data_IF_683121097433
#
_entry.id   IF_683121097433
#
_cell.length_a   1.000
_cell.length_b   1.000
_cell.length_c   1.000
_cell.angle_alpha   90.00
_cell.angle_beta   90.00
_cell.angle_gamma   90.00
#
_symmetry.space_group_name_H-M   'P 1'
#
loop_
_entity.id
_entity.type
_entity.pdbx_description
1 polymer ?
#
# COMPACT_ATOMS: atom_id res chain seq x y z
N UNK A 1 2.67 11.94 22.36
CA UNK A 1 2.29 12.46 21.59
C UNK A 1 1.68 11.60 20.73
N UNK A 2 1.56 12.47 19.21
CA UNK A 2 1.08 11.48 18.40
C UNK A 2 2.03 12.05 16.94
N UNK A 3 2.28 10.62 16.55
CA UNK A 3 3.13 10.30 14.98
C UNK A 3 2.24 10.49 14.04
N UNK A 4 2.55 11.44 12.99
CA UNK A 4 1.63 11.60 11.49
C UNK A 4 2.81 11.10 10.64
N UNK A 5 2.25 9.45 10.37
CA UNK A 5 2.70 8.98 8.99
C UNK A 5 1.89 8.89 7.93
N UNK A 6 2.45 8.97 6.70
CA UNK A 6 2.31 8.52 5.80
C UNK A 6 2.36 6.78 5.31
N UNK A 7 1.37 5.77 4.65
CA UNK A 7 1.94 4.72 4.20
C UNK A 7 0.92 4.12 3.01
N UNK A 8 2.13 3.66 2.24
CA UNK A 8 1.51 3.53 0.13
C UNK A 8 2.23 2.47 -0.10
N UNK A 9 1.85 1.84 -0.70
CA UNK A 9 2.02 0.50 -1.70
C UNK A 9 1.99 1.03 -3.48
N UNK A 10 3.27 0.67 -3.76
CA UNK A 10 3.01 0.38 -5.17
C UNK A 10 3.33 -0.72 -6.27
N UNK A 11 2.94 -0.84 -7.68
CA UNK A 11 3.23 -2.43 -8.30
C UNK A 11 2.94 -1.96 -9.77
N UNK A 12 4.17 -2.13 -10.22
CA UNK A 12 4.21 -2.42 -11.98
C UNK A 12 4.13 -3.54 -12.33
N UNK A 13 2.32 -3.44 -12.50
CA UNK A 13 1.68 -4.46 -12.86
C UNK A 13 0.93 -5.43 -11.63
N UNK A 14 -0.15 -5.74 -11.81
CA UNK A 14 -0.83 -6.59 -10.67
C UNK A 14 -1.24 -8.17 -10.55
N UNK A 15 -0.12 -9.18 -10.50
CA UNK A 15 1.14 -8.98 -9.83
C UNK A 15 1.95 -8.62 -10.71
N UNK A 16 2.99 -7.64 -9.73
CA UNK A 16 3.91 -7.27 -10.27
C UNK A 16 5.26 -6.69 -9.38
N UNK A 17 6.73 -6.33 -10.30
CA UNK A 17 7.55 -5.69 -9.26
C UNK A 17 6.92 -4.61 -8.38
N UNK A 18 7.36 -4.68 -7.09
CA UNK A 18 6.04 -3.82 -5.91
C UNK A 18 7.21 -3.56 -4.94
N UNK A 19 6.94 -2.30 -4.69
CA UNK A 19 7.73 -1.50 -3.00
C UNK A 19 6.35 -1.16 -2.30
N UNK A 20 6.91 -1.01 -0.91
CA UNK A 20 6.21 -0.67 -0.03
C UNK A 20 6.97 0.74 0.55
N UNK A 21 6.39 1.94 1.25
CA UNK A 21 6.79 2.79 1.88
C UNK A 21 5.90 3.62 3.25
N UNK A 22 7.21 3.91 4.36
CA UNK A 22 6.21 4.71 5.20
C UNK A 22 7.12 6.33 5.30
N UNK A 23 6.47 6.84 5.80
CA UNK A 23 6.87 8.49 5.73
C UNK A 23 6.38 9.29 6.56
N UNK A 24 7.35 9.94 7.86
CA UNK A 24 7.26 10.52 8.78
C UNK A 24 7.66 12.16 8.22
N UNK A 25 9.48 11.68 7.84
CA UNK A 25 9.74 13.19 6.83
C UNK A 25 11.04 12.98 6.61
N UNK A 26 11.70 13.83 5.65
CA UNK A 26 12.94 12.89 5.13
C UNK A 26 13.69 12.18 5.87
N UNK A 27 13.72 12.82 7.13
CA UNK A 27 15.30 11.72 8.21
C UNK A 27 14.67 10.73 8.65
N UNK A 28 13.36 10.21 8.39
CA UNK A 28 12.21 9.30 9.05
C UNK A 28 11.43 8.62 8.12
N UNK A 29 11.37 7.54 7.14
CA UNK A 29 11.08 6.69 6.40
C UNK A 29 11.65 6.01 6.22
N UNK A 30 11.10 4.81 5.43
CA UNK A 30 11.34 3.22 5.47
C UNK A 30 10.96 3.02 4.14
N UNK A 31 11.38 2.06 3.19
CA UNK A 31 10.86 1.27 1.79
C UNK A 31 11.68 0.22 1.94
N UNK A 32 10.72 -0.54 1.05
CA UNK A 32 10.98 -2.13 0.55
C UNK A 32 10.72 -2.33 0.00
N UNK A 33 10.42 -4.10 -1.26
CA UNK A 33 9.44 -4.58 -1.70
C UNK A 33 9.81 -5.73 -2.33
N UNK A 34 9.31 -6.57 -3.41
CA UNK A 34 9.58 -7.61 -4.11
C UNK A 34 10.01 -7.20 -5.31
N UNK A 35 10.32 -8.43 -6.07
CA UNK A 35 10.23 -8.36 -7.59
C UNK A 35 8.87 -9.14 -7.92
N UNK A 36 8.08 -9.67 -7.31
CA UNK A 36 6.32 -9.96 -8.01
C UNK A 36 5.35 -10.15 -6.61
N UNK A 37 4.77 -8.87 -6.09
CA UNK A 37 3.58 -8.87 -5.29
C UNK A 37 2.55 -8.08 -6.04
N UNK A 38 1.23 -7.84 -5.10
CA UNK A 38 0.29 -6.95 -6.16
C UNK A 38 0.73 -5.39 -4.92
N UNK A 39 -0.07 -4.68 -5.21
CA UNK A 39 -0.31 -3.50 -4.64
C UNK A 39 -0.68 -3.45 -3.33
N UNK A 40 -1.67 -3.94 -3.36
CA UNK A 40 -2.36 -4.23 -1.73
C UNK A 40 -1.46 -4.70 -1.07
N UNK A 41 -0.29 -5.56 -1.27
CA UNK A 41 0.61 -6.57 -0.27
C UNK A 41 1.84 -5.47 -0.11
N UNK A 42 1.91 -4.31 -1.19
CA UNK A 42 2.93 -3.13 -0.58
C UNK A 42 2.29 -2.47 0.12
N UNK A 43 0.79 -2.03 0.18
CA UNK A 43 0.10 -1.22 1.10
C UNK A 43 0.27 -1.67 2.12
N UNK A 44 -0.58 -3.30 2.39
CA UNK A 44 0.10 -3.58 3.81
C UNK A 44 0.87 -3.76 4.41
N UNK A 45 1.86 -3.75 3.71
CA UNK A 45 3.84 -3.94 4.04
C UNK A 45 4.02 -2.40 4.57
N UNK A 46 3.25 -1.10 3.94
CA UNK A 46 3.99 -0.46 4.25
C UNK A 46 3.53 0.12 5.68
N UNK A 47 2.02 -0.03 6.09
CA UNK A 47 1.41 -0.21 7.33
C UNK A 47 2.22 -1.24 8.39
N UNK A 48 2.05 -2.16 7.78
CA UNK A 48 2.74 -3.38 8.79
C UNK A 48 4.38 -2.84 9.70
N UNK A 49 5.34 -2.41 8.73
CA UNK A 49 6.37 -2.08 8.35
C UNK A 49 6.65 -0.38 9.44
N UNK A 50 5.68 0.27 9.28
CA UNK A 50 5.40 1.59 10.18
C UNK A 50 5.24 1.11 11.52
N UNK A 51 4.14 0.27 12.10
CA UNK A 51 3.87 -0.16 13.25
C UNK A 51 5.34 -1.03 14.06
N UNK A 52 6.05 -1.71 13.12
CA UNK A 52 7.30 -2.64 13.58
C UNK A 52 8.22 -1.75 14.18
N UNK A 53 8.57 -0.35 13.19
CA UNK A 53 9.98 0.80 13.43
C UNK A 53 9.26 1.03 14.63
N UNK A 54 7.70 1.66 15.30
CA UNK A 54 7.57 2.23 16.49
C UNK A 54 6.82 1.13 17.54
N UNK A 55 7.47 0.44 17.41
CA UNK A 55 6.65 -0.92 18.40
C UNK A 55 7.44 -0.21 20.23
N UNK A 56 8.81 0.28 19.55
CA UNK A 56 9.04 0.63 21.08
C UNK A 56 8.55 1.94 22.27
N UNK A 57 8.00 2.55 20.85
CA UNK A 57 7.63 3.73 21.55
C UNK A 57 5.72 3.42 22.11
N UNK A 58 5.15 4.37 23.22
CA UNK A 58 4.32 4.42 23.16
C UNK A 58 3.39 5.48 22.76
N UNK A 59 3.60 6.04 21.73
CA UNK A 59 3.33 7.66 21.33
C UNK A 59 1.80 6.70 20.15
N UNK A 60 1.12 7.79 20.12
CA UNK A 60 -0.02 7.48 19.42
C UNK A 60 0.39 7.39 17.78
N UNK A 61 -0.19 6.82 16.73
CA UNK A 61 0.14 6.96 15.52
C UNK A 61 -1.47 7.47 15.15
N UNK A 62 -1.09 8.29 13.99
CA UNK A 62 -2.19 8.61 13.01
C UNK A 62 -1.63 8.62 11.73
N UNK A 63 -2.27 7.32 10.95
CA UNK A 63 -1.60 6.53 9.75
C UNK A 63 -2.14 7.38 8.59
N UNK A 64 -1.87 8.31 7.40
CA UNK A 64 -2.38 8.52 6.62
C UNK A 64 -2.19 7.30 5.38
N UNK A 65 -3.11 6.78 4.89
CA UNK A 65 -3.31 6.16 4.02
C UNK A 65 -4.74 6.45 2.44
N UNK A 66 -4.09 5.87 1.20
CA UNK A 66 -5.42 6.20 0.37
C UNK A 66 -5.80 4.59 -0.22
N UNK A 67 -5.09 3.60 0.51
CA UNK A 67 -6.08 2.86 0.08
C UNK A 67 -7.05 2.47 1.07
N UNK A 68 -8.12 2.34 0.44
CA UNK A 68 -9.27 2.05 1.21
C UNK A 68 -9.51 0.25 2.09
N UNK A 69 -8.92 -0.77 0.76
CA UNK A 69 -8.38 -1.69 1.35
C UNK A 69 -7.79 -2.20 2.82
N UNK A 70 -6.34 -1.74 2.94
CA UNK A 70 -5.94 -1.17 4.42
C UNK A 70 -6.77 -0.80 5.56
N UNK A 71 -7.29 0.51 4.87
CA UNK A 71 -8.19 0.80 6.14
C UNK A 71 -9.69 0.02 6.19
N UNK A 72 -9.95 -0.29 5.51
CA UNK A 72 -11.81 -1.10 6.15
C UNK A 72 -11.29 -2.36 6.38
N UNK A 73 -9.87 -3.05 5.84
CA UNK A 73 -9.07 -4.34 6.68
C UNK A 73 -8.87 -4.54 7.69
N UNK A 74 -8.07 -2.68 8.68
CA UNK A 74 -7.97 -2.86 10.06
C UNK A 74 -9.30 -2.65 10.55
N UNK A 75 -9.68 -1.45 9.96
CA UNK A 75 -11.03 -1.03 10.95
C UNK A 75 -12.50 -1.70 10.88
N UNK A 76 -12.78 -2.44 9.87
CA UNK A 76 -14.22 -3.09 9.64
C UNK A 76 -14.13 -4.39 9.61
N UNK A 77 -13.06 -5.27 9.01
CA UNK A 77 -13.34 -6.67 8.73
C UNK A 77 -12.34 -7.23 9.42
N UNK A 78 -11.10 -7.08 9.66
CA UNK A 78 -10.13 -8.11 10.35
C UNK A 78 -10.92 -8.74 11.82
N UNK A 79 -11.37 -7.88 12.67
CA UNK A 79 -12.19 -8.16 14.18
C UNK A 79 -13.27 -9.71 13.56
N UNK A 80 -13.67 -9.34 12.48
CA UNK A 80 -15.14 -10.33 11.85
C UNK A 80 -14.60 -11.54 11.38
N UNK A 81 -13.19 -11.65 10.79
CA UNK A 81 -12.16 -12.59 10.24
C UNK A 81 -11.78 -13.19 10.97
N UNK A 82 -10.93 -12.77 12.33
CA UNK A 82 -10.86 -13.48 13.02
C UNK A 82 -11.49 -14.34 14.10
N UNK A 83 -12.83 -13.80 14.43
CA UNK A 83 -13.99 -14.27 15.11
C UNK A 83 -14.39 -15.71 14.35
N UNK A 84 -13.77 -15.74 13.05
CA UNK A 84 -14.24 -16.56 11.62
C UNK A 84 -12.97 -17.65 11.55
N UNK A 85 -12.08 -17.85 11.99
CA UNK A 85 -10.56 -17.96 11.70
C UNK A 85 -10.18 -18.13 10.69
N UNK A 86 -9.93 -16.56 10.22
CA UNK A 86 -9.74 -16.09 9.37
C UNK A 86 -10.49 -16.16 7.47
N UNK A 87 -11.50 -16.67 7.95
CA UNK A 87 -12.88 -16.99 6.62
C UNK A 87 -13.32 -16.05 6.14
N UNK A 88 -13.50 -15.76 5.23
CA UNK A 88 -14.63 -14.69 4.57
C UNK A 88 -16.21 -15.26 5.06
N UNK A 89 -17.37 -14.27 4.69
CA UNK A 89 -18.75 -14.63 4.98
C UNK A 89 -18.86 -16.04 3.87
N UNK A 90 -18.15 -16.13 2.44
CA UNK A 90 -18.39 -17.02 1.61
C UNK A 90 -17.83 -18.28 1.90
N UNK A 91 -16.79 -18.29 2.81
CA UNK A 91 -15.94 -19.53 3.30
C UNK A 91 -15.17 -19.47 3.11
N UNK A 92 -14.42 -18.65 2.02
CA UNK A 92 -13.10 -18.33 1.48
C UNK A 92 -11.87 -18.03 2.23
N UNK A 93 -10.70 -18.34 2.13
CA UNK A 93 -9.77 -17.83 2.33
C UNK A 93 -10.15 -16.36 2.14
N UNK A 94 -9.28 -15.65 3.68
CA UNK A 94 -9.10 -14.17 3.40
C UNK A 94 -7.87 -13.65 2.53
N UNK A 95 -7.82 -13.10 1.55
CA UNK A 95 -6.54 -12.75 0.79
C UNK A 95 -5.42 -11.96 1.36
N UNK A 96 -4.40 -12.01 0.88
CA UNK A 96 -2.89 -11.27 1.65
C UNK A 96 -3.03 -11.75 3.35
N UNK A 97 -3.75 -13.04 3.65
CA UNK A 97 -3.38 -13.68 5.25
C UNK A 97 -2.36 -13.12 6.04
N UNK A 98 -1.32 -13.96 5.22
CA UNK A 98 0.03 -14.46 6.02
C UNK A 98 0.32 -12.69 6.59
N UNK A 99 -0.10 -11.70 5.40
CA UNK A 99 0.09 -9.98 5.90
C UNK A 99 -0.63 -9.46 7.11
N UNK A 100 -1.87 -9.58 6.99
CA UNK A 100 -2.76 -9.75 7.87
C UNK A 100 -2.53 -9.87 9.36
N UNK A 101 -2.08 -11.06 9.87
CA UNK A 101 -2.21 -11.68 10.39
C UNK A 101 -0.82 -11.25 11.59
N UNK A 102 0.00 -10.83 10.61
CA UNK A 102 1.81 -9.92 11.53
C UNK A 102 1.02 -8.56 11.46
N UNK A 103 -0.11 -7.88 10.37
CA UNK A 103 -0.12 -6.57 11.04
C UNK A 103 -1.45 -6.51 12.40
N UNK A 104 -1.78 -7.89 12.31
CA UNK A 104 -2.66 -7.99 13.79
C UNK A 104 -2.14 -8.01 14.73
N UNK A 105 -0.93 -8.82 14.82
CA UNK A 105 0.12 -8.69 16.12
C UNK A 105 0.83 -7.46 15.91
N UNK A 106 1.33 -6.45 15.26
CA UNK A 106 1.53 -6.00 15.49
C UNK A 106 1.08 -4.24 15.91
N UNK A 107 -0.31 -4.35 15.91
CA UNK A 107 -0.88 -3.75 15.57
C UNK A 107 -2.24 -3.49 17.51
N UNK A 108 -1.50 -4.79 18.01
CA UNK A 108 -2.01 -5.23 19.44
C UNK A 108 -1.59 -4.43 20.29
N UNK A 109 -2.00 -3.96 21.42
CA UNK A 109 -1.66 -2.93 22.20
C UNK A 109 -1.39 -1.39 21.83
N UNK A 110 -1.92 -0.90 20.67
CA UNK A 110 -1.38 0.15 20.16
C UNK A 110 -2.30 0.82 20.33
N UNK A 111 -2.67 2.54 19.98
CA UNK A 111 -3.08 3.36 19.40
C UNK A 111 -3.13 3.92 18.82
N UNK A 112 -4.28 3.76 17.90
CA UNK A 112 -3.86 4.21 15.99
C UNK A 112 -4.95 4.74 15.91
N UNK A 113 -5.21 5.98 14.89
CA UNK A 113 -6.13 5.98 13.93
C UNK A 113 -6.06 5.78 12.59
N UNK A 114 -6.67 6.09 11.47
CA UNK A 114 -6.39 6.03 10.01
C UNK A 114 -6.96 7.51 9.97
N UNK A 115 -6.89 7.75 8.89
CA UNK A 115 -7.10 9.14 7.86
C UNK A 115 -6.72 8.55 6.64
N UNK A 116 -8.48 8.24 5.86
CA UNK A 116 -8.42 8.28 4.33
C UNK A 116 -8.15 9.71 3.41
N UNK A 117 -6.66 9.82 3.14
CA UNK A 117 -6.59 10.58 2.24
C UNK A 117 -7.01 10.30 0.43
N UNK A 118 -7.15 11.06 -0.13
CA UNK A 118 -7.26 11.04 -1.79
C UNK A 118 -5.87 10.58 -2.50
N UNK A 119 -5.76 9.75 -3.20
CA UNK A 119 -4.19 9.74 -3.84
C UNK A 119 -4.19 11.05 -4.76
N UNK A 120 -3.49 11.38 -5.12
CA UNK A 120 -2.72 12.26 -6.21
C UNK A 120 -3.41 13.53 -6.09
N UNK A 121 -3.83 14.17 -4.50
CA UNK A 121 -4.53 15.50 -4.30
C UNK A 121 -3.65 16.41 -3.70
N UNK A 122 -2.41 16.61 -3.46
CA UNK A 122 -1.93 17.31 -2.99
C UNK A 122 -0.94 17.04 -1.47
N UNK A 123 -1.55 15.91 -1.18
CA UNK A 123 -1.09 15.34 0.58
C UNK A 123 0.22 14.85 0.52
N UNK A 124 1.63 16.02 1.26
CA UNK A 124 3.04 16.19 1.07
C UNK A 124 3.57 14.98 1.52
N UNK A 125 2.94 13.97 2.78
CA UNK A 125 3.17 13.14 3.71
C UNK A 125 3.22 11.86 2.96
N UNK A 126 1.93 11.39 1.68
CA UNK A 126 1.33 10.54 1.05
C UNK A 126 2.01 10.73 -0.02
N UNK A 127 2.45 11.45 -0.67
CA UNK A 127 3.17 11.40 -2.13
C UNK A 127 4.71 11.28 -1.96
N UNK A 128 5.01 11.88 -0.90
CA UNK A 128 6.12 11.32 -0.05
C UNK A 128 6.38 9.79 0.16
N UNK A 129 5.55 9.25 0.76
CA UNK A 129 5.35 7.59 0.68
C UNK A 129 5.16 6.91 -1.24
N UNK A 130 4.38 7.50 -1.49
CA UNK A 130 4.02 6.82 -2.92
C UNK A 130 5.34 6.78 -3.82
N UNK A 131 5.89 8.22 -3.74
CA UNK A 131 7.26 8.17 -4.50
C UNK A 131 8.07 7.24 -4.13
N UNK A 132 8.59 6.56 -3.06
CA UNK A 132 9.06 6.13 -2.41
C UNK A 132 8.85 4.59 -2.64
N UNK A 133 7.68 4.42 -2.77
CA UNK A 133 7.14 2.96 -2.88
C UNK A 133 7.14 2.54 -4.23
N UNK A 134 6.94 3.46 -5.40
CA UNK A 134 7.06 3.61 -6.61
C UNK A 134 8.55 3.28 -7.12
N UNK A 135 9.75 4.01 -6.62
CA UNK A 135 11.01 4.15 -6.73
C UNK A 135 11.39 2.67 -6.19
N UNK A 136 11.17 2.30 -5.27
CA UNK A 136 11.09 0.43 -5.05
C UNK A 136 10.78 -0.28 -6.25
N UNK A 137 9.59 -0.44 -6.64
CA UNK A 137 9.06 -1.05 -7.64
C UNK A 137 9.69 -1.24 -8.92
N UNK A 138 10.30 0.18 -9.56
CA UNK A 138 11.11 0.56 -10.85
C UNK A 138 12.01 -0.09 -10.15
N UNK A 139 13.05 0.10 -8.97
CA UNK A 139 14.22 -0.35 -8.45
C UNK A 139 14.27 -2.04 -9.06
N UNK A 140 13.57 -2.93 -8.76
CA UNK A 140 13.07 -4.08 -8.81
C UNK A 140 13.45 -4.25 -10.12
N UNK A 141 11.89 -3.64 -11.06
CA UNK A 141 11.73 -3.52 -12.60
C UNK A 141 13.52 -3.54 -13.53
N UNK A 142 14.25 -2.51 -13.00
CA UNK A 142 15.47 -2.44 -13.46
C UNK A 142 16.30 -3.31 -13.11
N UNK A 143 16.05 -4.28 -12.29
CA UNK A 143 17.49 -4.75 -11.05
C UNK A 143 18.33 -4.04 -10.63
N UNK A 144 18.05 -2.78 -10.06
CA UNK A 144 18.98 -1.70 -9.47
C UNK A 144 18.82 -1.96 -8.13
N UNK A 145 19.97 -1.16 -7.26
CA UNK A 145 19.57 -1.00 -6.29
C UNK A 145 19.17 -0.48 -5.23
N UNK A 146 18.18 -0.85 -4.56
CA UNK A 146 17.00 -0.30 -3.78
C UNK A 146 17.66 0.22 -2.64
N UNK A 147 16.77 1.56 -1.92
CA UNK A 147 17.45 2.69 -0.83
C UNK A 147 16.31 2.76 0.14
N UNK A 148 16.82 1.51 1.30
CA UNK A 148 15.77 1.48 2.18
C UNK A 148 15.21 2.30 3.02
N UNK A 149 15.79 3.58 2.89
CA UNK A 149 15.67 4.59 4.18
C UNK A 149 16.49 4.57 5.36
N UNK A 150 16.44 5.66 5.86
CA UNK A 150 17.17 6.17 6.92
C UNK A 150 16.73 5.05 8.17
N UNK A 151 14.75 4.13 7.82
CA UNK A 151 14.66 3.62 8.98
C UNK A 151 13.89 4.78 10.45
N UNK A 152 13.82 4.38 11.25
CA UNK A 152 13.09 5.30 12.32
C UNK A 152 13.85 6.10 13.56
N UNK A 153 13.90 7.13 12.57
CA UNK A 153 14.49 8.43 13.91
C UNK A 153 13.30 9.35 14.25
N UNK A 154 13.52 9.48 15.53
CA UNK A 154 12.68 10.28 16.22
C UNK A 154 12.56 11.75 15.87
N UNK A 155 11.46 12.39 15.30
CA UNK A 155 11.94 13.97 14.75
C UNK A 155 12.13 14.49 15.50
N UNK A 156 13.05 15.52 15.21
CA UNK A 156 14.33 16.00 15.81
C UNK A 156 15.64 15.51 16.10
N UNK A 157 15.57 14.52 16.35
CA UNK A 157 17.02 13.90 16.54
C UNK A 157 17.78 13.83 15.22
N UNK A 158 18.62 14.65 14.71
CA UNK A 158 18.79 15.31 13.59
C UNK A 158 20.25 13.98 13.74
N UNK A 159 20.34 13.39 12.59
CA UNK A 159 21.36 12.36 12.71
C UNK A 159 22.84 13.52 12.91
N UNK A 160 23.62 13.68 13.24
CA UNK A 160 25.37 14.24 13.30
C UNK A 160 25.80 12.91 12.54
N UNK A 161 26.63 13.85 11.14
CA UNK A 161 27.22 12.98 10.35
C UNK A 161 28.48 12.55 10.81
N UNK A 162 28.54 11.74 12.02
CA UNK A 162 29.83 10.89 12.83
C UNK A 162 30.11 9.73 11.83
N UNK A 163 31.62 9.80 10.77
CA UNK A 163 32.49 9.07 10.61
C UNK A 163 32.22 7.73 10.05
N UNK A 164 32.25 7.89 8.89
CA UNK A 164 32.85 6.63 7.54
C UNK A 164 33.99 6.41 8.63
N UNK A 165 34.11 5.07 9.06
CA UNK A 165 35.50 4.06 9.52
C UNK A 165 35.63 3.04 8.43
N UNK A 166 36.36 3.46 7.42
CA UNK A 166 37.11 2.23 6.52
C UNK A 166 37.92 1.41 7.24
N UNK A 167 37.39 0.49 7.51
CA UNK A 167 38.08 -0.88 7.44
C UNK A 167 38.16 -1.80 6.38
N UNK A 168 39.52 -1.61 5.62
CA UNK A 168 40.17 -2.98 4.56
C UNK A 168 40.66 -3.91 5.54
N UNK A 169 40.86 -5.18 5.04
CA UNK A 169 42.27 -4.81 4.55
C UNK A 169 41.90 -6.38 2.81
N UNK A 170 43.41 -5.86 2.49
CA UNK A 170 44.26 -6.56 1.23
C UNK A 170 44.49 -7.93 1.74
N UNK A 171 44.76 -9.02 1.01
CA UNK A 171 45.48 -8.73 0.24
C UNK A 171 45.18 -10.46 -0.61
N UNK A 172 44.99 -10.59 -2.29
CA UNK A 172 45.28 -11.85 -3.30
C UNK A 172 46.10 -12.90 -3.26
N UNK A 173 46.33 -13.86 -4.11
CA UNK A 173 45.41 -14.32 -4.87
C UNK A 173 45.65 -15.84 -5.37
N UNK A 174 44.69 -16.92 -5.65
CA UNK A 174 45.45 -18.29 -6.34
C UNK A 174 44.15 -19.01 -7.50
N UNK A 175 44.36 -19.39 -8.24
CA UNK A 175 43.95 -19.37 -9.44
C UNK A 175 42.92 -21.35 -9.44
N UNK A 176 42.11 -20.96 -10.57
CA UNK A 176 41.43 -21.76 -11.96
C UNK A 176 41.26 -23.44 -10.67
N UNK A 177 40.19 -23.82 -11.43
CA UNK A 177 39.96 -24.96 -12.25
C UNK A 177 38.19 -25.08 -12.39
N UNK A 178 37.97 -25.55 -13.65
CA UNK A 178 36.44 -25.38 -14.46
C UNK A 178 35.55 -27.08 -14.02
N UNK A 179 34.46 -26.94 -13.88
CA UNK A 179 33.07 -27.69 -14.43
C UNK A 179 33.04 -28.93 -14.63
N UNK A 180 31.85 -30.04 -14.38
CA UNK A 180 30.53 -29.87 -15.51
C UNK A 180 29.06 -29.51 -15.06
N UNK A 181 28.21 -29.83 -15.45
CA UNK A 181 26.99 -29.69 -15.42
C UNK A 181 26.15 -30.48 -14.97
N UNK A 182 24.90 -29.90 -14.68
CA UNK A 182 23.24 -30.08 -14.44
C UNK A 182 22.97 -31.05 -13.52
N UNK A 183 21.77 -31.48 -13.03
CA UNK A 183 20.54 -31.09 -13.95
C UNK A 183 19.30 -30.32 -13.06
N UNK A 184 18.40 -29.60 -13.99
CA UNK A 184 17.25 -28.93 -13.64
C UNK A 184 15.96 -29.51 -13.15
N UNK A 185 15.12 -29.43 -11.82
CA UNK A 185 13.89 -29.88 -11.32
C UNK A 185 12.72 -29.40 -12.53
N UNK A 186 11.82 -30.51 -12.58
CA UNK A 186 10.78 -30.44 -13.51
C UNK A 186 9.76 -29.42 -13.89
N UNK A 187 9.68 -29.04 -14.96
CA UNK A 187 7.83 -27.82 -14.92
C UNK A 187 6.66 -28.76 -14.62
N UNK A 188 6.38 -27.82 -13.43
CA UNK A 188 5.17 -27.76 -12.89
C UNK A 188 3.67 -28.07 -13.22
N UNK A 189 2.55 -28.50 -13.94
CA UNK A 189 1.50 -28.36 -15.31
C UNK A 189 1.36 -27.12 -15.26
N UNK A 190 1.17 -26.71 -16.48
CA UNK A 190 0.52 -25.27 -16.80
C UNK A 190 -1.06 -25.56 -16.78
N UNK A 191 -1.81 -24.80 -15.13
CA UNK A 191 -3.30 -24.95 -15.95
C UNK A 191 -3.71 -23.99 -16.69
N UNK A 192 -4.20 -24.49 -17.49
CA UNK A 192 -4.76 -23.47 -18.75
C UNK A 192 -5.88 -22.58 -17.69
N UNK A 193 -5.83 -21.03 -17.81
CA UNK A 193 -7.50 -19.86 -17.72
C UNK A 193 -8.31 -20.68 -17.29
N UNK A 194 -8.38 -20.02 -16.34
CA UNK A 194 -9.85 -20.19 -15.22
C UNK A 194 -9.19 -18.73 -14.60
N UNK A 195 -10.35 -17.93 -14.53
CA UNK A 195 -9.95 -16.16 -14.11
C UNK A 195 -9.18 -15.83 -15.25
N UNK A 196 -9.18 -15.75 -16.20
CA UNK A 196 -8.88 -14.22 -17.00
C UNK A 196 -9.99 -13.16 -16.35
N UNK A 197 -9.23 -12.45 -15.51
CA UNK A 197 -10.12 -11.20 -15.29
C UNK A 197 -9.79 -10.54 -16.66
N UNK A 198 -10.57 -10.70 -17.79
CA UNK A 198 -10.53 -9.48 -18.19
C UNK A 198 -10.68 -8.46 -17.42
N UNK A 199 -9.70 -6.89 -17.69
CA UNK A 199 -9.99 -6.24 -17.65
C UNK A 199 -10.88 -5.56 -17.94
N UNK A 200 -12.13 -5.24 -17.51
CA UNK A 200 -13.21 -4.47 -17.37
C UNK A 200 -13.09 -3.45 -17.17
N UNK A 201 -12.91 -2.02 -18.13
CA UNK A 201 -12.53 -1.19 -17.56
C UNK A 201 -13.42 -0.31 -16.74
N UNK A 202 -13.61 0.09 -16.09
CA UNK A 202 -13.98 0.30 -14.55
C UNK A 202 -15.49 0.52 -14.89
N UNK A 203 -16.62 -0.22 -14.63
CA UNK A 203 -18.05 -0.20 -15.40
C UNK A 203 -18.39 1.01 -15.21
N UNK A 204 -18.45 1.88 -16.15
CA UNK A 204 -19.57 3.16 -16.07
C UNK A 204 -20.33 2.66 -15.85
N UNK A 205 -21.44 2.82 -14.64
CA UNK A 205 -22.43 2.66 -13.96
C UNK A 205 -23.44 3.72 -15.00
N UNK A 206 -24.00 3.73 -16.40
CA UNK A 206 -25.10 4.19 -17.08
C UNK A 206 -26.78 4.34 -16.10
N UNK A 207 -26.85 5.01 -15.59
CA UNK A 207 -27.94 5.10 -14.22
C UNK A 207 -29.11 5.83 -15.85
N UNK A 208 -29.80 5.66 -16.49
CA UNK A 208 -31.05 6.17 -17.15
C UNK A 208 -32.11 6.93 -16.28
N UNK A 209 -32.37 7.91 -15.30
CA UNK A 209 -33.82 7.97 -14.93
C UNK A 209 -34.59 8.75 -15.97
N UNK A 210 -35.86 8.01 -15.98
CA UNK A 210 -37.29 8.99 -16.55
C UNK A 210 -37.70 9.77 -15.88
N UNK A 211 -37.84 10.91 -15.54
CA UNK A 211 -38.36 12.03 -14.82
C UNK A 211 -39.93 12.65 -15.58
N UNK A 212 -41.26 12.93 -15.20
CA UNK A 212 -42.08 13.49 -15.74
C UNK A 212 -41.57 15.08 -15.97
N UNK A 213 -42.81 15.39 -16.60
CA UNK A 213 -42.05 17.29 -16.87
C UNK A 213 -42.21 18.00 -15.64
N UNK A 214 -43.24 17.41 -14.55
CA UNK A 214 -42.84 18.24 -12.90
C UNK A 214 -41.99 17.48 -12.29
N UNK A 215 -41.19 16.68 -12.16
CA UNK A 215 -40.01 16.11 -11.77
C UNK A 215 -39.35 17.11 -11.98
N UNK A 216 -38.87 17.28 -13.80
CA UNK A 216 -37.66 17.81 -13.95
C UNK A 216 -38.10 18.98 -13.80
N UNK A 217 -39.09 19.85 -13.68
CA UNK A 217 -39.24 21.50 -13.13
C UNK A 217 -38.74 21.36 -11.92
N UNK A 218 -39.00 20.52 -11.22
CA UNK A 218 -39.02 20.81 -9.85
C UNK A 218 -37.07 20.46 -9.61
N UNK A 219 -36.38 19.65 -9.99
CA UNK A 219 -35.65 19.13 -9.59
C UNK A 219 -34.39 20.54 -10.52
N UNK A 220 -34.93 21.00 -11.48
CA UNK A 220 -34.47 22.14 -12.36
C UNK A 220 -33.59 23.83 -11.11
N UNK A 221 -35.49 23.68 -10.65
CA UNK A 221 -35.48 25.09 -9.79
C UNK A 221 -34.80 24.67 -8.68
N UNK A 222 -34.57 23.58 -7.84
CA UNK A 222 -33.52 23.49 -6.98
C UNK A 222 -32.25 23.15 -7.29
N UNK A 223 -31.61 23.28 -8.64
CA UNK A 223 -30.30 22.68 -8.65
C UNK A 223 -30.18 24.51 -9.32
N UNK A 224 -30.86 25.41 -9.60
CA UNK A 224 -30.53 26.46 -10.12
C UNK A 224 -30.28 27.44 -8.67
N UNK A 225 -31.41 27.12 -7.70
CA UNK A 225 -31.06 27.40 -6.03
C UNK A 225 -30.01 27.26 -5.27
N UNK A 226 -29.61 26.31 -5.93
CA UNK A 226 -28.27 25.81 -5.30
C UNK A 226 -26.76 25.77 -6.05
N UNK A 227 -27.08 26.63 -7.55
CA UNK A 227 -25.96 27.13 -8.61
C UNK A 227 -25.24 25.64 -8.54
N UNK A 228 -25.55 24.99 -9.55
CA UNK A 228 -24.89 23.69 -9.73
C UNK A 228 -26.16 23.07 -10.83
N UNK A 229 -25.26 22.08 -11.49
CA UNK A 229 -26.37 21.47 -12.61
C UNK A 229 -27.32 20.75 -12.21
N UNK A 230 -28.08 20.30 -13.05
CA UNK A 230 -29.20 19.27 -12.73
C UNK A 230 -28.39 18.16 -12.69
N UNK A 231 -27.33 17.64 -13.27
CA UNK A 231 -26.55 16.45 -13.39
C UNK A 231 -26.30 16.22 -12.49
N UNK A 232 -25.51 17.22 -11.53
CA UNK A 232 -24.51 17.71 -10.64
C UNK A 232 -25.22 17.41 -9.19
N UNK A 233 -26.26 17.99 -9.28
CA UNK A 233 -27.42 17.59 -8.14
C UNK A 233 -27.85 16.32 -7.90
N UNK A 234 -28.22 15.71 -9.20
CA UNK A 234 -28.68 14.03 -9.10
C UNK A 234 -27.49 13.21 -8.63
N UNK A 235 -25.96 13.27 -9.09
CA UNK A 235 -24.67 12.65 -8.56
C UNK A 235 -24.93 12.77 -7.19
N UNK A 236 -24.96 13.80 -6.71
CA UNK A 236 -25.21 14.02 -5.12
C UNK A 236 -26.22 13.43 -4.59
N UNK A 237 -27.35 13.11 -5.06
CA UNK A 237 -28.66 11.94 -4.12
C UNK A 237 -28.04 10.72 -4.58
N UNK A 238 -27.72 10.03 -5.60
CA UNK A 238 -27.23 8.57 -5.45
C UNK A 238 -25.72 8.07 -4.63
#
# INVERSE_FOLDING_TARGET
>A
MTIIAAADGSALGNPGPAGWAWYVDDSCWAAGGWKHATNNQGELKAVLELFRATAHLDDDLLVLCDSQYVINSVTKWMRGWKAKGWRKADGKAVLNLDLLQELDEALAGRTYRFEWVKGHANHPLNEAADSRARAVSEAFQRNSPINPGPGWVRPGDAPSPARRSLSTPATRPAASTAAPSAPKPPAGPKHPELFAFDDEPARSHTVSLALSADEHARLSRRALGLGVSVEELLRGLI
#
